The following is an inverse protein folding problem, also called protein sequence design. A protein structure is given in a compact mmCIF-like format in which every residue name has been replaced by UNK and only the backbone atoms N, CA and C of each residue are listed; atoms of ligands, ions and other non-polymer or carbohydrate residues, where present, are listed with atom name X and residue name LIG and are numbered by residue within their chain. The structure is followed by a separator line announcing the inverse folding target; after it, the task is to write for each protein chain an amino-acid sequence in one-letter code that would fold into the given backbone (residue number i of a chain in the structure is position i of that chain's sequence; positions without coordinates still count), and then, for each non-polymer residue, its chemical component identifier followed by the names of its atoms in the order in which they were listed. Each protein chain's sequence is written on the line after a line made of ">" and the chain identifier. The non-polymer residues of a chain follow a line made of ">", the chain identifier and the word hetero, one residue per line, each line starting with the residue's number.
data_IF_000154964078
#
_entry.id   IF_000154964078
#
_cell.length_a   1.000
_cell.length_b   1.000
_cell.length_c   1.000
_cell.angle_alpha   90.00
_cell.angle_beta   90.00
_cell.angle_gamma   90.00
#
_symmetry.space_group_name_H-M   'P 1'
#
loop_
_entity.id
_entity.type
_entity.pdbx_description
1 polymer ?
#
# COMPACT_ATOMS: atom_id res chain seq x y z
N UNK A 1 -19.02 3.76 -8.40
CA UNK A 1 -17.43 5.11 -7.69
C UNK A 1 -17.56 4.19 -6.72
N UNK A 2 -16.31 3.93 -6.75
CA UNK A 2 -15.62 3.11 -5.43
C UNK A 2 -15.23 4.41 -4.16
N UNK A 3 -15.54 3.89 -2.48
CA UNK A 3 -14.87 4.80 -1.68
C UNK A 3 -13.77 4.31 -1.23
N UNK A 4 -12.66 4.70 -1.02
CA UNK A 4 -11.30 4.70 -0.57
C UNK A 4 -11.14 5.45 0.76
N UNK A 5 -10.89 5.19 1.46
CA UNK A 5 -10.09 5.16 2.93
C UNK A 5 -8.55 5.63 2.28
N UNK A 6 -7.73 6.44 2.63
CA UNK A 6 -6.31 6.45 2.45
C UNK A 6 -5.78 6.73 3.98
N UNK A 7 -4.77 6.35 4.32
CA UNK A 7 -3.94 6.30 5.58
C UNK A 7 -2.46 6.90 5.04
N UNK A 8 -1.41 7.38 5.64
CA UNK A 8 -0.22 7.31 5.75
C UNK A 8 0.41 7.82 6.78
N UNK A 9 1.78 7.36 6.94
CA UNK A 9 2.44 8.36 8.14
C UNK A 9 2.03 7.83 9.37
N UNK A 10 1.76 6.59 9.53
CA UNK A 10 1.35 6.31 11.25
C UNK A 10 2.29 5.81 12.13
N UNK A 11 3.66 5.70 11.89
CA UNK A 11 4.86 5.83 13.01
C UNK A 11 4.73 4.99 13.68
N UNK A 12 3.62 3.76 14.22
CA UNK A 12 3.75 2.92 15.20
C UNK A 12 4.85 2.84 15.70
N UNK A 13 5.52 2.75 16.66
CA UNK A 13 6.42 2.94 17.79
C UNK A 13 6.44 3.17 18.80
N UNK A 14 7.57 3.04 20.15
CA UNK A 14 7.54 2.85 21.59
C UNK A 14 6.95 4.33 21.63
N UNK A 15 7.65 5.29 21.43
CA UNK A 15 7.46 6.80 21.89
C UNK A 15 6.25 7.40 21.90
N UNK A 16 5.53 7.36 20.82
CA UNK A 16 4.05 7.68 20.73
C UNK A 16 2.91 6.92 20.64
N UNK A 17 3.03 5.53 20.75
CA UNK A 17 2.02 4.77 20.51
C UNK A 17 0.74 4.99 20.91
N UNK A 18 0.38 5.43 22.03
CA UNK A 18 -0.97 5.98 22.83
C UNK A 18 -1.23 7.32 21.75
N UNK A 19 -0.86 7.79 21.18
CA UNK A 19 -1.21 9.28 20.38
C UNK A 19 -1.82 8.25 18.87
N UNK A 20 -0.57 7.78 18.50
CA UNK A 20 -0.88 6.93 17.35
C UNK A 20 -2.07 6.12 16.87
N UNK A 21 -1.86 5.45 17.85
CA UNK A 21 -2.88 4.20 18.28
C UNK A 21 -4.73 5.00 17.71
N UNK A 22 -4.72 6.26 19.00
CA UNK A 22 -5.86 6.98 18.99
C UNK A 22 -5.91 7.44 17.71
N UNK A 23 -4.80 8.46 16.98
CA UNK A 23 -5.19 8.78 15.77
C UNK A 23 -5.69 8.27 15.15
N UNK A 24 -4.93 6.78 14.57
CA UNK A 24 -5.38 6.37 13.83
C UNK A 24 -6.74 5.31 13.96
N UNK A 25 -6.88 4.90 15.25
CA UNK A 25 -8.31 4.64 15.83
C UNK A 25 -9.48 5.82 15.42
N UNK A 26 -9.66 6.53 15.52
CA UNK A 26 -10.35 8.20 15.16
C UNK A 26 -10.54 8.06 13.63
N UNK A 27 -9.23 7.85 12.54
CA UNK A 27 -9.20 7.85 11.18
C UNK A 27 -10.46 6.60 10.97
N UNK A 28 -9.78 4.91 11.80
CA UNK A 28 -11.01 3.97 10.89
C UNK A 28 -12.50 4.38 11.48
N UNK A 29 -12.74 4.89 12.72
CA UNK A 29 -14.03 4.95 13.17
C UNK A 29 -14.55 5.79 12.22
N UNK A 30 -13.66 6.98 11.26
CA UNK A 30 -14.48 7.67 10.38
C UNK A 30 -14.74 7.20 8.74
N UNK A 31 -13.49 6.50 8.71
CA UNK A 31 -13.68 5.29 7.28
C UNK A 31 -14.66 4.62 7.58
N UNK A 32 -14.97 3.89 8.13
CA UNK A 32 -16.13 3.24 8.69
C UNK A 32 -17.59 3.83 8.57
N UNK A 33 -17.49 4.72 9.45
CA UNK A 33 -19.08 5.64 9.12
C UNK A 33 -19.09 5.95 7.87
N UNK A 34 -18.25 6.59 6.99
CA UNK A 34 -18.44 6.70 5.88
C UNK A 34 -18.69 5.76 4.74
N UNK A 35 -18.64 4.68 5.35
CA UNK A 35 -18.77 3.66 4.26
C UNK A 35 -17.62 3.24 3.33
N UNK A 36 -16.51 3.06 3.85
CA UNK A 36 -14.98 3.03 3.12
C UNK A 36 -15.54 1.44 2.54
N UNK A 37 -14.88 1.28 1.08
CA UNK A 37 -15.05 0.10 0.57
C UNK A 37 -13.66 -0.57 0.21
N UNK A 38 -12.46 0.13 0.45
CA UNK A 38 -11.58 -0.16 0.67
C UNK A 38 -10.61 0.82 1.21
N UNK A 39 -9.78 0.17 2.33
CA UNK A 39 -8.72 1.33 2.52
C UNK A 39 -7.08 0.90 2.12
N UNK A 40 -6.55 2.01 2.20
CA UNK A 40 -4.64 1.93 1.61
C UNK A 40 -4.09 2.77 2.70
N UNK A 41 -2.83 1.90 3.19
CA UNK A 41 -1.92 2.30 3.99
C UNK A 41 -0.87 2.61 3.36
N UNK A 42 -0.18 3.83 2.84
CA UNK A 42 0.64 3.90 1.64
C UNK A 42 2.15 4.32 2.19
N UNK A 43 2.58 3.67 2.85
CA UNK A 43 3.30 3.43 3.68
C UNK A 43 3.91 3.88 5.33
N UNK A 44 5.04 4.05 5.83
CA UNK A 44 5.62 4.13 7.33
C UNK A 44 4.22 3.80 8.22
N UNK A 45 4.00 2.56 8.17
CA UNK A 45 2.95 1.91 9.31
C UNK A 45 3.73 2.58 10.38
N UNK A 46 4.90 1.88 10.71
CA UNK A 46 5.87 1.55 11.38
C UNK A 46 6.59 2.93 11.59
N UNK A 47 7.34 3.23 13.01
CA UNK A 47 8.42 4.30 13.23
C UNK A 47 9.76 3.49 12.91
N UNK A 48 9.78 2.36 13.11
CA UNK A 48 11.43 1.31 12.54
C UNK A 48 10.55 -0.08 12.49
N UNK A 49 11.89 -0.73 12.15
CA UNK A 49 11.39 -1.99 12.26
C UNK A 49 10.68 -3.20 13.96
N UNK A 50 9.47 -3.32 13.80
CA UNK A 50 9.03 -3.76 15.19
C UNK A 50 9.44 -4.98 15.19
N UNK A 51 9.58 -5.43 16.72
CA UNK A 51 9.57 -6.73 17.06
C UNK A 51 8.05 -7.27 17.11
N UNK A 52 7.55 -8.72 16.57
CA UNK A 52 6.69 -9.27 17.13
C UNK A 52 6.19 -9.07 18.58
N UNK A 53 7.29 -9.28 19.64
CA UNK A 53 6.39 -9.07 20.83
C UNK A 53 6.62 -7.41 21.21
N UNK A 54 6.20 -6.14 20.27
CA UNK A 54 6.35 -5.28 20.91
C UNK A 54 4.60 -4.99 20.44
N UNK A 55 4.35 -3.55 21.86
CA UNK A 55 3.24 -3.56 22.29
C UNK A 55 2.73 -2.77 20.78
N UNK A 56 3.86 -2.20 20.05
CA UNK A 56 3.27 -0.92 18.71
C UNK A 56 2.78 -2.07 17.78
N UNK A 57 3.62 -3.46 17.52
CA UNK A 57 3.34 -4.12 16.65
C UNK A 57 1.82 -4.99 16.94
N UNK A 58 1.35 -5.30 18.27
CA UNK A 58 0.20 -5.61 18.54
C UNK A 58 -0.51 -4.25 18.25
N UNK A 59 -1.22 -3.29 18.79
CA UNK A 59 -1.59 -2.15 18.24
C UNK A 59 -1.96 -2.04 16.81
N UNK A 60 -1.09 -1.79 15.88
CA UNK A 60 -1.07 -1.68 14.61
C UNK A 60 -1.81 -2.77 14.55
N UNK A 61 -1.43 -4.15 14.07
CA UNK A 61 -2.14 -5.56 13.94
C UNK A 61 -3.39 -5.50 14.30
N UNK A 62 -4.13 -5.03 15.43
CA UNK A 62 -5.53 -4.39 15.86
C UNK A 62 -6.25 -3.85 15.38
N UNK A 63 -5.52 -2.65 14.63
CA UNK A 63 -6.31 -1.58 14.34
C UNK A 63 -6.06 -2.01 12.65
N UNK A 64 -5.11 -2.69 11.89
CA UNK A 64 -5.37 -3.41 10.67
C UNK A 64 -6.73 -4.49 10.89
N UNK A 65 -6.57 -5.36 11.61
CA UNK A 65 -7.58 -6.47 11.43
C UNK A 65 -9.05 -5.57 11.60
N UNK A 66 -9.25 -4.41 12.79
CA UNK A 66 -10.26 -3.79 12.56
C UNK A 66 -10.68 -2.68 10.87
N UNK A 67 -9.92 -2.54 10.32
CA UNK A 67 -10.32 -1.97 9.06
C UNK A 67 -10.35 -3.22 7.77
N UNK A 68 -9.51 -4.44 8.04
CA UNK A 68 -9.94 -5.90 7.66
C UNK A 68 -11.43 -6.53 7.60
N UNK A 69 -11.96 -6.29 8.99
CA UNK A 69 -13.15 -6.97 9.22
C UNK A 69 -14.46 -5.40 8.89
N UNK A 70 -14.03 -4.92 8.34
CA UNK A 70 -15.03 -3.49 7.31
C UNK A 70 -14.95 -3.97 5.99
N UNK A 71 -13.21 -3.96 5.29
CA UNK A 71 -13.23 -3.82 3.94
C UNK A 71 -11.84 -4.38 3.64
N UNK A 72 -11.95 -4.48 1.85
CA UNK A 72 -10.13 -4.90 1.97
C UNK A 72 -9.24 -3.91 2.03
N UNK A 73 -8.09 -4.34 2.80
CA UNK A 73 -7.27 -3.30 3.25
C UNK A 73 -5.48 -3.51 1.80
N UNK A 74 -5.11 -2.28 1.55
CA UNK A 74 -3.56 -2.65 0.87
C UNK A 74 -2.72 -1.87 1.61
N UNK A 75 -2.35 -2.36 1.50
CA UNK A 75 -0.74 -2.19 2.37
C UNK A 75 0.85 -2.08 1.62
N UNK A 76 0.57 -0.23 1.44
CA UNK A 76 1.89 -0.54 0.66
C UNK A 76 3.49 -0.03 1.73
N UNK A 77 4.92 -0.62 1.26
CA UNK A 77 6.18 -0.43 2.23
C UNK A 77 6.24 0.78 2.11
N UNK A 78 6.50 1.39 2.75
CA UNK A 78 6.88 2.73 2.88
C UNK A 78 8.75 3.18 3.16
N UNK A 79 9.32 3.97 3.47
CA UNK A 79 10.68 4.18 3.42
C UNK A 79 11.51 2.98 4.22
N UNK A 80 12.67 2.60 3.93
CA UNK A 80 13.19 1.13 4.51
C UNK A 80 13.83 1.81 6.25
N UNK A 81 13.57 3.09 6.13
CA UNK A 81 14.32 3.60 7.72
C UNK A 81 13.09 3.20 8.75
N UNK A 82 11.98 3.28 8.01
CA UNK A 82 10.88 2.89 9.21
C UNK A 82 10.58 1.34 8.94
N UNK A 83 10.14 0.92 7.63
CA UNK A 83 9.92 -0.27 7.38
C UNK A 83 10.99 -0.86 6.13
N UNK A 84 12.29 -1.63 7.42
CA UNK A 84 13.08 -2.42 6.50
C UNK A 84 12.44 -3.66 6.24
N UNK A 85 12.50 -3.89 4.74
CA UNK A 85 12.17 -4.95 3.98
C UNK A 85 11.53 -6.57 4.77
N UNK A 86 10.36 -6.79 4.40
CA UNK A 86 9.74 -7.50 5.36
C UNK A 86 8.91 -7.64 6.72
N UNK A 87 9.10 -6.18 6.98
CA UNK A 87 8.04 -5.65 8.17
C UNK A 87 6.90 -5.85 8.17
N UNK A 88 6.38 -5.59 7.37
CA UNK A 88 4.89 -5.62 6.68
C UNK A 88 4.47 -7.09 6.20
N UNK A 89 5.17 -7.93 5.70
CA UNK A 89 5.03 -9.31 5.50
C UNK A 89 3.82 -9.78 6.53
N UNK A 90 3.73 -9.91 7.59
CA UNK A 90 3.10 -10.61 9.03
C UNK A 90 1.57 -9.98 8.78
N UNK A 91 1.12 -9.22 7.89
CA UNK A 91 -0.06 -8.47 7.22
C UNK A 91 -0.49 -9.76 6.63
N UNK A 92 -0.27 -10.17 5.52
CA UNK A 92 -1.03 -10.97 4.74
C UNK A 92 -1.27 -11.87 5.68
N UNK A 93 -1.21 -12.29 6.81
CA UNK A 93 -1.16 -13.08 7.53
C UNK A 93 -2.73 -13.11 8.54
N UNK A 94 -3.12 -12.02 8.32
CA UNK A 94 -3.84 -11.65 9.05
C UNK A 94 -5.88 -12.00 8.80
N UNK A 95 -5.95 -13.16 9.12
CA UNK A 95 -7.16 -13.16 9.16
C UNK A 95 -8.25 -12.60 9.62
N UNK A 96 -9.19 -11.72 8.64
CA UNK A 96 -10.54 -10.99 8.58
C UNK A 96 -11.35 -11.13 7.70
N UNK A 97 -12.62 -10.66 7.72
CA UNK A 97 -13.46 -10.71 6.79
C UNK A 97 -13.10 -10.36 5.38
N UNK A 98 -12.48 -9.60 5.19
CA UNK A 98 -12.00 -9.09 3.99
C UNK A 98 -10.24 -9.58 3.97
N UNK A 99 -10.00 -9.45 2.88
CA UNK A 99 -7.89 -9.79 3.07
C UNK A 99 -7.22 -8.13 3.02
N UNK A 100 -6.02 -9.05 3.97
CA UNK A 100 -4.58 -7.53 3.82
C UNK A 100 -3.90 -7.71 2.31
N UNK A 101 -3.78 -7.30 1.43
CA UNK A 101 -2.98 -7.55 0.38
C UNK A 101 -1.54 -6.35 0.83
N UNK A 102 -0.02 -6.93 0.92
CA UNK A 102 1.20 -6.08 0.71
C UNK A 102 1.85 -5.88 -0.34
N UNK A 103 1.81 -4.51 -0.34
CA UNK A 103 2.77 -4.57 -1.97
C UNK A 103 4.11 -3.87 -1.32
N UNK A 104 4.94 -4.81 -1.61
CA UNK A 104 6.21 -4.59 -1.25
C UNK A 104 7.44 -4.34 -2.54
N UNK A 105 6.91 -4.78 -3.84
CA UNK A 105 7.15 -4.44 -5.27
C UNK A 105 6.92 -3.50 -5.90
N UNK A 106 6.97 -3.37 -6.70
CA UNK A 106 6.63 -2.32 -7.96
C UNK A 106 5.43 -3.31 -8.65
N UNK A 107 4.02 -2.87 -8.71
CA UNK A 107 3.14 -4.18 -9.05
C UNK A 107 1.62 -2.96 -9.35
N UNK A 108 1.14 -3.81 -9.95
CA UNK A 108 -0.38 -3.20 -9.90
C UNK A 108 -0.78 -4.27 -9.27
N UNK A 109 -1.86 -4.04 -8.61
CA UNK A 109 -3.18 -4.70 -7.85
C UNK A 109 -4.75 -4.35 -8.08
N UNK A 110 -5.38 -5.38 -8.47
CA UNK A 110 -6.54 -4.90 -8.55
C UNK A 110 -7.71 -5.24 -7.36
N UNK A 111 -9.21 -4.63 -7.23
CA UNK A 111 -9.65 -5.01 -6.28
C UNK A 111 -11.03 -5.43 -7.38
N UNK A 112 -11.18 -6.75 -6.57
CA UNK A 112 -12.52 -7.56 -7.43
C UNK A 112 -13.39 -7.40 -7.35
N UNK A 113 -14.24 -7.72 -7.66
CA UNK A 113 -16.15 -7.76 -7.53
C UNK A 113 -16.67 -8.57 -5.93
N UNK A 114 -15.54 -9.78 -6.09
CA UNK A 114 -15.66 -10.28 -4.71
C UNK A 114 -14.68 -9.64 -3.44
N UNK A 115 -14.56 -8.67 -3.42
CA UNK A 115 -13.27 -7.76 -2.88
C UNK A 115 -12.20 -8.57 -2.55
N UNK A 116 -11.53 -8.91 -3.17
CA UNK A 116 -9.96 -9.88 -3.21
C UNK A 116 -9.41 -9.07 -3.59
N UNK A 117 -7.81 -9.17 -3.45
CA UNK A 117 -6.49 -8.40 -4.08
C UNK A 117 -6.33 -9.43 -5.30
N UNK A 118 -6.09 -9.03 -6.65
CA UNK A 118 -5.78 -9.69 -7.68
C UNK A 118 -4.15 -9.35 -7.63
N UNK A 119 -3.17 -9.82 -7.66
CA UNK A 119 -1.72 -8.49 -8.16
C UNK A 119 -1.11 -9.44 -9.49
N UNK A 120 -0.44 -8.52 -10.16
CA UNK A 120 -0.04 -8.48 -11.36
C UNK A 120 1.26 -8.96 -11.00
N UNK A 121 1.78 -9.99 -12.06
CA UNK A 121 2.99 -10.87 -11.67
C UNK A 121 4.27 -10.34 -11.77
N UNK A 122 3.92 -9.35 -13.02
CA UNK A 122 5.28 -8.80 -13.57
C UNK A 122 4.73 -6.99 -12.98
N UNK A 123 5.29 -5.87 -13.37
CA UNK A 123 4.91 -4.53 -12.83
C UNK A 123 3.83 -3.93 -13.81
N UNK A 124 3.10 -4.87 -14.66
CA UNK A 124 1.84 -3.98 -14.60
C UNK A 124 1.35 -5.47 -15.06
N UNK A 125 -0.15 -5.61 -15.33
CA UNK A 125 -0.93 -6.10 -15.65
C UNK A 125 -1.09 -6.18 -17.51
N UNK A 126 -1.28 -7.21 -18.43
CA UNK A 126 -0.90 -7.20 -19.39
C UNK A 126 -2.41 -6.86 -20.24
N UNK A 127 -3.70 -6.79 -19.67
CA UNK A 127 -5.11 -6.00 -20.02
C UNK A 127 -5.67 -6.13 -18.15
N UNK A 128 -7.02 -5.31 -18.65
CA UNK A 128 -7.54 -5.12 -17.38
C UNK A 128 -7.84 -6.12 -16.84
N UNK A 129 -7.80 -6.75 -16.03
CA UNK A 129 -8.33 -8.08 -14.99
C UNK A 129 -10.07 -8.03 -14.99
N UNK A 130 -10.11 -9.00 -15.27
CA UNK A 130 -11.80 -9.43 -15.67
C UNK A 130 -12.29 -8.70 -14.15
N UNK A 131 -13.50 -8.19 -13.79
CA UNK A 131 -14.27 -7.67 -12.46
C UNK A 131 -13.71 -6.92 -11.83
N UNK A 132 -12.07 -6.61 -11.90
CA UNK A 132 -12.00 -5.73 -11.33
C UNK A 132 -13.01 -3.95 -10.97
N UNK A 133 -12.63 -3.94 -9.71
CA UNK A 133 -13.63 -2.72 -9.30
C UNK A 133 -12.87 -1.10 -9.28
N UNK A 134 -11.52 -1.67 -9.10
CA UNK A 134 -10.29 -0.81 -9.18
C UNK A 134 -9.08 -1.32 -9.17
N UNK A 135 -8.07 -0.47 -10.01
CA UNK A 135 -6.83 -0.91 -10.03
C UNK A 135 -5.98 0.46 -9.39
N UNK A 136 -4.69 -0.24 -8.85
CA UNK A 136 -4.07 0.31 -8.02
C UNK A 136 -2.57 0.04 -8.72
N UNK A 137 -2.10 1.17 -8.82
CA UNK A 137 -1.01 1.32 -9.44
C UNK A 137 0.44 1.47 -8.03
N UNK A 138 0.92 0.17 -7.70
CA UNK A 138 2.10 0.12 -6.40
C UNK A 138 3.18 0.70 -6.47
N UNK A 139 4.06 1.66 -6.03
CA UNK A 139 5.14 1.77 -6.57
C UNK A 139 6.02 1.70 -4.96
N UNK A 140 6.29 1.20 -4.32
CA UNK A 140 6.83 1.09 -2.78
C UNK A 140 8.32 1.89 -2.82
N UNK A 141 8.76 2.10 -1.73
CA UNK A 141 10.10 2.95 -1.66
C UNK A 141 10.96 2.53 -2.36
N UNK A 142 11.59 3.20 -3.52
CA UNK A 142 12.55 2.85 -4.43
C UNK A 142 14.37 3.45 -3.90
N UNK A 143 14.61 2.45 -3.46
CA UNK A 143 15.91 2.72 -2.54
C UNK A 143 17.01 3.17 -3.77
N UNK A 144 17.25 4.67 -3.54
CA UNK A 144 18.36 5.26 -4.19
C UNK A 144 19.95 4.90 -3.97
N UNK A 145 19.90 3.87 -2.88
CA UNK A 145 21.45 3.54 -2.76
C UNK A 145 22.10 2.11 -3.87
N UNK A 146 20.59 1.47 -4.43
CA UNK A 146 20.92 0.40 -5.51
C UNK A 146 20.97 1.22 -6.46
N UNK A 147 20.51 2.12 -6.97
CA UNK A 147 20.58 3.01 -8.44
C UNK A 147 21.75 3.65 -8.41
N UNK A 148 22.44 4.28 -6.87
CA UNK A 148 23.86 4.69 -6.65
C UNK A 148 24.53 4.06 -7.33
N UNK A 149 24.88 2.80 -6.97
CA UNK A 149 25.84 1.62 -7.04
C UNK A 149 25.99 1.11 -8.26
N UNK A 150 24.65 1.46 -9.38
CA UNK A 150 24.92 1.04 -10.59
C UNK A 150 25.38 2.30 -11.76
N UNK A 151 24.62 3.68 -11.05
CA UNK A 151 24.86 4.49 -11.95
C UNK A 151 26.13 5.82 -11.26
N UNK A 152 26.08 5.66 -10.32
CA UNK A 152 27.19 6.56 -9.09
C UNK A 152 26.24 7.46 -8.27
N UNK A 153 27.17 8.12 -7.30
CA UNK A 153 25.88 8.32 -6.67
C UNK A 153 25.59 9.51 -7.27
N UNK A 154 26.12 10.46 -7.74
CA UNK A 154 25.90 11.94 -8.57
C UNK A 154 24.57 11.93 -9.49
N UNK A 155 24.34 11.06 -10.19
CA UNK A 155 23.61 10.68 -11.03
C UNK A 155 22.05 9.94 -10.74
N UNK A 156 22.49 9.16 -9.40
CA UNK A 156 21.33 8.58 -8.61
C UNK A 156 19.93 9.28 -8.65
N UNK A 157 19.97 10.51 -8.52
CA UNK A 157 18.48 11.23 -8.06
C UNK A 157 18.07 11.33 -9.52
N UNK A 158 18.80 11.70 -10.55
CA UNK A 158 18.13 11.99 -11.69
C UNK A 158 17.81 10.82 -12.56
N UNK A 159 18.49 9.92 -11.81
CA UNK A 159 18.15 8.28 -12.80
C UNK A 159 17.15 7.60 -12.19
N UNK A 160 16.98 7.74 -11.17
CA UNK A 160 15.44 7.41 -10.66
C UNK A 160 14.34 8.39 -11.02
N UNK A 161 14.44 9.57 -11.02
CA UNK A 161 13.18 10.39 -11.62
C UNK A 161 13.21 9.82 -13.07
N UNK A 162 14.33 9.86 -13.92
CA UNK A 162 13.80 9.49 -15.20
C UNK A 162 13.13 8.08 -15.48
N UNK A 163 13.81 6.92 -14.51
CA UNK A 163 13.16 5.87 -14.59
C UNK A 163 11.69 5.65 -13.78
N UNK A 164 11.29 6.45 -12.93
CA UNK A 164 9.79 6.38 -12.65
C UNK A 164 9.19 7.41 -13.70
N UNK A 165 9.19 8.22 -14.33
CA UNK A 165 8.48 8.55 -15.37
C UNK A 165 8.43 8.23 -16.50
N UNK A 166 9.66 6.92 -16.93
CA UNK A 166 9.35 5.87 -17.93
C UNK A 166 8.07 4.72 -17.54
N UNK A 167 8.44 4.32 -16.36
CA UNK A 167 7.35 3.68 -15.63
C UNK A 167 6.10 4.52 -15.19
N UNK A 168 6.13 5.06 -15.39
CA UNK A 168 4.51 6.07 -14.94
C UNK A 168 4.13 6.02 -16.42
N UNK A 169 4.65 6.43 -17.31
CA UNK A 169 4.28 6.10 -18.94
C UNK A 169 4.07 5.27 -19.55
N UNK A 170 4.43 3.72 -18.64
CA UNK A 170 4.08 2.79 -19.17
C UNK A 170 3.00 1.58 -19.46
N UNK A 171 2.72 2.90 -17.52
CA UNK A 171 1.25 2.51 -17.09
C UNK A 171 -0.12 3.16 -17.77
N UNK A 172 0.44 4.07 -18.63
CA UNK A 172 -1.01 5.02 -19.10
C UNK A 172 -1.71 4.13 -20.33
N UNK A 173 -1.37 2.93 -20.97
CA UNK A 173 -1.85 1.88 -21.91
C UNK A 173 -3.20 1.71 -21.10
N UNK A 174 -2.76 1.09 -20.13
CA UNK A 174 -3.49 0.22 -19.49
C UNK A 174 -4.58 1.05 -18.31
N UNK A 175 -4.32 2.18 -18.08
CA UNK A 175 -4.83 3.64 -17.39
C UNK A 175 -5.94 3.82 -18.38
N UNK A 176 -5.47 3.87 -19.62
CA UNK A 176 -6.94 4.30 -19.96
C UNK A 176 -7.99 3.23 -20.86
N UNK A 177 -7.13 1.86 -20.38
CA UNK A 177 -8.30 0.67 -20.81
C UNK A 177 -8.91 0.56 -19.94
N UNK A 178 -8.23 0.68 -18.66
CA UNK A 178 -9.56 1.48 -17.37
C UNK A 178 -10.52 1.75 -17.76
N UNK A 179 -10.41 3.01 -17.78
CA UNK A 179 -10.90 4.14 -17.63
C UNK A 179 -12.58 3.89 -18.87
N UNK A 180 -11.67 3.41 -19.78
CA UNK A 180 -12.71 3.25 -21.00
C UNK A 180 -13.85 2.29 -19.91
N UNK A 181 -13.80 1.01 -19.60
CA UNK A 181 -14.27 0.07 -19.43
C UNK A 181 -14.99 0.61 -17.59
N UNK A 182 -14.86 1.84 -17.12
CA UNK A 182 -15.29 2.43 -16.35
C UNK A 182 -15.12 2.15 -14.79
N UNK A 183 -13.40 1.25 -14.90
CA UNK A 183 -12.25 0.95 -13.67
C UNK A 183 -11.72 2.46 -13.23
N UNK A 184 -11.90 2.46 -11.99
CA UNK A 184 -11.08 3.62 -11.77
C UNK A 184 -9.40 3.48 -11.41
N UNK A 185 -8.97 4.32 -11.71
CA UNK A 185 -7.23 4.09 -11.71
C UNK A 185 -6.71 4.91 -10.42
N UNK A 186 -6.00 4.46 -9.44
CA UNK A 186 -5.58 4.93 -8.16
C UNK A 186 -4.07 4.71 -8.63
N UNK A 187 -2.68 5.67 -8.13
CA UNK A 187 -1.50 5.46 -8.13
C UNK A 187 -0.80 6.37 -7.22
#
# INVERSE_FOLDING_TARGET
>A
MIRIAHFSDLHYGTKKLAEADRCFGAAIDRAIALGAEAAVISGDATDHGLDLHAPAAERLVAQVRRLADHCPVLMLQGTFSHEPPGTLAIFRLLGGRHPVHVASRIAQVALTAQDEWLASTSWCFDGVPGGARALFTCIPTVNKAVVAATVGAADAAQAVGEHLALLLRGYAPLHRAARRQGVPTIG
#
